data_IF_271697608782
#
_entry.id   IF_271697608782
#
_cell.length_a   1.000
_cell.length_b   1.000
_cell.length_c   1.000
_cell.angle_alpha   90.00
_cell.angle_beta   90.00
_cell.angle_gamma   90.00
#
_symmetry.space_group_name_H-M   'P 1'
#
loop_
_entity.id
_entity.type
_entity.pdbx_description
1 polymer ?
#
# COMPACT_ATOMS: atom_id res chain seq x y z
N UNK A 1 -14.85 -6.48 -7.16
CA UNK A 1 -14.39 -6.35 -6.04
C UNK A 1 -14.26 -5.47 -5.17
N UNK A 2 -14.16 -5.29 -3.33
CA UNK A 2 -13.99 -4.08 -2.53
C UNK A 2 -12.51 -4.15 -2.35
N UNK A 3 -12.34 -2.56 -2.62
CA UNK A 3 -10.93 -2.64 -2.12
C UNK A 3 -10.60 -2.86 -0.35
N UNK A 4 -9.67 -3.34 0.21
CA UNK A 4 -9.24 -3.50 1.49
C UNK A 4 -8.42 -2.73 1.85
N UNK A 5 -6.77 -2.47 1.03
CA UNK A 5 -6.26 -1.31 2.01
C UNK A 5 -6.05 -0.35 1.04
N UNK A 6 -5.35 0.89 0.99
CA UNK A 6 -4.76 1.71 0.37
C UNK A 6 -2.92 1.98 0.91
N UNK A 7 -2.69 1.60 -0.30
CA UNK A 7 -0.83 1.53 -0.12
C UNK A 7 -0.43 3.21 -1.03
N UNK A 8 0.47 3.79 0.02
CA UNK A 8 1.56 4.72 -0.63
C UNK A 8 2.34 4.50 -0.39
N UNK A 9 3.60 4.98 -1.85
CA UNK A 9 5.10 5.07 -1.97
C UNK A 9 5.27 6.18 -0.97
N UNK A 10 6.41 5.73 0.02
CA UNK A 10 6.51 6.83 1.14
C UNK A 10 8.36 7.52 0.14
N UNK A 11 8.82 6.13 -0.02
CA UNK A 11 10.17 6.35 -0.99
C UNK A 11 10.59 5.22 -1.63
N UNK A 12 11.36 5.44 -2.59
CA UNK A 12 11.84 4.34 -3.85
C UNK A 12 13.55 4.35 -3.96
N UNK A 13 14.33 3.46 -3.41
CA UNK A 13 15.67 3.25 -3.88
C UNK A 13 15.65 1.92 -4.66
N UNK A 14 15.82 2.37 -5.91
CA UNK A 14 16.44 0.97 -7.28
C UNK A 14 17.74 0.87 -7.06
N UNK A 15 18.59 1.79 -6.69
CA UNK A 15 20.41 0.62 -6.43
C UNK A 15 19.95 -0.37 -5.32
N UNK A 16 18.97 -0.06 -4.24
CA UNK A 16 18.97 -0.55 -2.99
C UNK A 16 17.74 -1.78 -3.08
N UNK A 17 16.94 -2.08 -4.31
CA UNK A 17 15.81 -2.48 -4.78
C UNK A 17 14.98 -2.42 -3.76
N UNK A 18 14.60 -1.47 -3.02
CA UNK A 18 14.31 -0.96 -1.93
C UNK A 18 13.15 -0.04 -2.06
N UNK A 19 12.06 -0.04 -1.54
CA UNK A 19 10.63 0.70 -1.38
C UNK A 19 9.99 0.86 -0.29
N UNK A 20 9.63 2.13 0.18
CA UNK A 20 8.89 2.19 1.35
C UNK A 20 7.35 2.80 1.13
N UNK A 21 6.94 1.67 1.58
CA UNK A 21 5.14 1.72 1.71
C UNK A 21 4.51 1.83 2.92
N UNK A 22 3.27 2.71 2.83
CA UNK A 22 2.44 2.86 4.08
C UNK A 22 1.38 2.12 3.22
N UNK A 23 0.84 0.90 4.28
CA UNK A 23 -0.58 0.57 4.52
C UNK A 23 -1.55 0.96 4.84
N UNK A 24 -3.01 1.28 4.66
CA UNK A 24 -3.87 2.05 5.52
C UNK A 24 -5.03 0.74 5.35
N UNK A 25 -5.94 0.28 6.10
CA UNK A 25 -6.91 -0.38 5.81
C UNK A 25 -8.22 0.51 5.60
N UNK A 26 -8.88 0.64 4.37
CA UNK A 26 -9.91 1.66 4.10
C UNK A 26 -11.11 0.90 4.59
N UNK A 27 -11.58 -0.46 4.15
CA UNK A 27 -12.56 -1.57 4.47
C UNK A 27 -12.73 -1.33 5.95
N UNK A 28 -14.41 -1.55 6.01
CA UNK A 28 -13.95 -1.91 8.01
C UNK A 28 -14.19 -3.31 8.02
N UNK A 29 -14.38 -3.99 7.03
CA UNK A 29 -13.80 -5.34 7.23
C UNK A 29 -12.51 -5.99 7.49
N UNK A 30 -11.44 -5.06 7.44
CA UNK A 30 -10.33 -5.23 7.82
C UNK A 30 -9.65 -4.62 9.12
N UNK A 31 -10.41 -3.58 9.08
CA UNK A 31 -9.69 -2.70 10.46
C UNK A 31 -9.76 -3.82 11.90
N UNK A 32 -10.43 -5.27 11.82
CA UNK A 32 -9.58 -6.12 13.24
C UNK A 32 -8.63 -7.01 12.57
N UNK A 33 -8.20 -7.11 10.81
CA UNK A 33 -7.82 -7.68 10.53
C UNK A 33 -6.21 -7.64 11.26
N UNK A 34 -5.34 -8.65 11.16
CA UNK A 34 -3.65 -8.75 11.24
C UNK A 34 -3.44 -7.50 9.92
N UNK A 35 -2.66 -6.92 10.23
CA UNK A 35 -2.06 -6.03 9.24
C UNK A 35 -0.61 -7.00 8.45
N UNK A 36 -0.73 -6.85 7.39
CA UNK A 36 0.36 -7.45 6.53
C UNK A 36 1.62 -7.69 7.14
N UNK A 37 1.99 -9.01 7.33
CA UNK A 37 3.18 -9.51 7.88
C UNK A 37 4.15 -10.34 7.08
N UNK A 38 3.58 -10.49 5.71
CA UNK A 38 4.39 -11.69 5.00
C UNK A 38 4.29 -10.87 3.81
N UNK A 39 5.04 -11.36 2.31
CA UNK A 39 5.67 -11.02 1.17
C UNK A 39 4.33 -11.28 0.60
N UNK A 40 3.75 -12.25 0.85
CA UNK A 40 2.29 -12.67 -0.40
C UNK A 40 1.64 -11.55 -0.44
N UNK A 41 1.15 -10.63 0.70
CA UNK A 41 0.38 -9.42 0.36
C UNK A 41 0.97 -8.51 -0.85
N UNK A 42 2.19 -8.16 -0.49
CA UNK A 42 3.07 -6.96 -1.27
C UNK A 42 3.10 -8.05 -2.95
N UNK A 43 3.47 -9.21 -2.81
CA UNK A 43 3.08 -10.10 -4.49
C UNK A 43 1.88 -9.90 -4.99
N UNK A 44 0.60 -9.73 -4.66
CA UNK A 44 -0.82 -9.63 -4.96
C UNK A 44 -0.87 -8.46 -5.04
N UNK A 45 -0.55 -7.17 -3.97
CA UNK A 45 -0.43 -6.12 -4.07
C UNK A 45 0.16 -5.37 -5.52
N UNK A 46 1.28 -5.92 -6.28
CA UNK A 46 2.52 -5.09 -6.72
C UNK A 46 2.13 -6.00 -8.50
N UNK A 47 1.78 -7.31 -8.52
CA UNK A 47 1.22 -8.07 -9.42
C UNK A 47 0.15 -7.21 -10.39
N UNK A 48 -0.62 -6.83 -9.42
CA UNK A 48 -1.71 -5.58 -10.41
C UNK A 48 -1.40 -4.75 -11.35
N UNK A 49 0.01 -4.28 -11.10
CA UNK A 49 0.40 -3.16 -11.64
C UNK A 49 1.06 -3.16 -13.30
N UNK A 50 0.75 -2.98 -13.86
CA UNK A 50 1.15 -3.03 -15.54
C UNK A 50 1.99 -2.86 -15.97
N UNK A 51 3.20 -1.99 -15.10
CA UNK A 51 4.32 -2.26 -15.59
C UNK A 51 5.08 -3.29 -14.78
N UNK A 52 4.25 -3.54 -13.74
CA UNK A 52 5.20 -5.02 -13.25
C UNK A 52 4.25 -6.61 -14.18
N UNK A 53 3.52 -6.33 -14.51
CA UNK A 53 3.27 -7.56 -15.40
C UNK A 53 3.74 -7.32 -16.55
N UNK A 54 3.84 -6.42 -17.41
CA UNK A 54 5.04 -6.40 -18.60
C UNK A 54 5.69 -7.26 -18.16
N UNK A 55 6.71 -7.09 -17.48
CA UNK A 55 8.04 -7.45 -16.71
C UNK A 55 7.70 -9.15 -16.15
N UNK A 56 6.57 -9.44 -16.21
CA UNK A 56 6.39 -10.77 -15.79
C UNK A 56 6.12 -12.01 -16.65
N UNK A 57 5.53 -11.02 -17.84
CA UNK A 57 4.86 -11.75 -19.31
C UNK A 57 6.44 -12.06 -20.00
N UNK A 58 7.62 -11.47 -19.91
CA UNK A 58 8.45 -11.26 -21.02
C UNK A 58 9.33 -12.39 -21.05
N UNK A 59 9.28 -13.40 -21.54
CA UNK A 59 9.96 -14.97 -21.69
C UNK A 59 11.39 -14.90 -21.73
N UNK A 60 12.24 -14.01 -22.17
CA UNK A 60 13.76 -13.48 -22.04
C UNK A 60 14.12 -12.66 -21.19
N UNK A 61 13.45 -11.80 -20.77
CA UNK A 61 14.14 -10.77 -19.77
C UNK A 61 13.21 -10.48 -18.70
N UNK A 62 12.83 -11.31 -18.88
CA UNK A 62 11.31 -11.15 -17.48
C UNK A 62 12.08 -11.22 -15.87
N UNK A 63 10.69 -10.72 -15.05
CA UNK A 63 11.44 -10.86 -13.29
C UNK A 63 10.53 -11.98 -13.07
N UNK A 64 11.15 -13.20 -11.89
CA UNK A 64 10.92 -14.05 -11.17
C UNK A 64 8.77 -13.55 -10.47
N UNK A 65 7.86 -14.51 -11.01
CA UNK A 65 6.93 -14.22 -9.74
C UNK A 65 7.07 -14.38 -8.54
N UNK A 66 8.59 -15.17 -8.05
CA UNK A 66 8.50 -14.50 -6.43
C UNK A 66 9.35 -13.14 -6.25
N UNK A 67 9.36 -12.29 -6.95
CA UNK A 67 9.83 -10.93 -6.84
C UNK A 67 10.09 -9.79 -5.63
N UNK A 68 9.51 -10.40 -4.29
CA UNK A 68 9.06 -9.65 -2.95
C UNK A 68 10.51 -10.59 -2.57
N UNK A 69 11.57 -10.24 -2.25
CA UNK A 69 12.72 -10.65 -1.42
C UNK A 69 12.49 -10.67 0.09
N UNK A 70 12.33 -9.27 0.66
CA UNK A 70 11.32 -9.71 1.94
C UNK A 70 10.98 -8.33 2.52
N UNK A 71 10.28 -8.16 3.64
CA UNK A 71 9.43 -7.27 4.13
C UNK A 71 9.58 -6.93 5.32
N UNK A 72 9.70 -5.86 5.74
CA UNK A 72 10.21 -5.48 7.20
C UNK A 72 8.91 -4.34 7.64
N UNK A 73 7.82 -4.63 8.97
CA UNK A 73 7.70 -3.69 9.36
C UNK A 73 7.89 -2.41 10.23
N UNK A 74 8.04 -1.48 9.82
CA UNK A 74 9.33 -0.62 10.69
C UNK A 74 8.21 0.82 11.32
N UNK A 75 6.97 0.47 11.21
CA UNK A 75 6.09 1.23 12.15
C UNK A 75 4.57 0.55 12.20
N UNK A 76 4.06 0.56 12.70
CA UNK A 76 2.65 0.64 13.57
C UNK A 76 1.33 1.71 14.06
N UNK A 77 0.36 1.97 13.32
CA UNK A 77 0.08 2.71 13.47
C UNK A 77 -1.97 2.27 13.96
N UNK A 78 -2.18 3.19 14.77
CA UNK A 78 -3.56 3.19 15.44
C UNK A 78 -4.31 1.46 15.61
N UNK A 79 -3.59 0.33 15.57
CA UNK A 79 -3.10 -0.48 16.09
C UNK A 79 -3.09 -1.59 17.81
N UNK A 80 -3.84 -2.20 18.54
CA UNK A 80 -5.48 -2.80 17.87
C UNK A 80 -5.78 -1.38 17.69
N UNK A 81 -7.39 -2.08 16.66
CA UNK A 81 -8.58 -1.07 16.19
C UNK A 81 -9.24 -0.91 17.35
N UNK A 82 -9.31 0.13 18.26
CA UNK A 82 -10.49 0.41 19.39
C UNK A 82 -11.69 0.80 18.86
N UNK A 83 -12.53 0.48 19.77
CA UNK A 83 -14.35 1.21 19.82
C UNK A 83 -14.05 2.93 19.70
N UNK A 84 -12.60 3.32 20.50
CA UNK A 84 -12.20 4.98 20.31
C UNK A 84 -11.63 5.10 18.88
N UNK A 85 -10.93 4.50 18.32
CA UNK A 85 -10.66 4.54 16.67
C UNK A 85 -11.96 4.37 15.52
N UNK A 86 -12.63 3.30 16.05
CA UNK A 86 -14.23 3.17 15.17
C UNK A 86 -14.81 4.65 15.79
N UNK A 87 -14.93 5.02 16.54
CA UNK A 87 -16.08 6.65 17.12
C UNK A 87 -14.80 7.23 15.81
N UNK A 88 -13.60 7.76 16.42
CA UNK A 88 -12.90 8.76 15.74
C UNK A 88 -13.12 8.79 13.75
N UNK A 89 -13.10 7.45 13.37
CA UNK A 89 -13.24 7.10 11.87
C UNK A 89 -14.91 7.98 11.57
N UNK A 90 -15.77 7.17 12.02
CA UNK A 90 -17.35 7.43 12.02
C UNK A 90 -17.16 9.09 12.30
N UNK A 91 -16.69 9.21 13.60
CA UNK A 91 -17.09 11.37 13.46
C UNK A 91 -16.48 11.97 12.47
N UNK A 92 -15.26 11.72 11.45
CA UNK A 92 -14.13 12.32 10.45
C UNK A 92 -15.40 12.77 9.74
N UNK A 93 -16.05 11.69 8.95
CA UNK A 93 -17.67 12.27 8.10
C UNK A 93 -17.11 11.77 6.25
N UNK A 94 -15.54 11.28 6.71
CA UNK A 94 -14.81 11.56 5.12
C UNK A 94 -14.42 10.39 4.96
N UNK A 95 -14.84 9.73 3.70
CA UNK A 95 -14.87 8.47 3.43
C UNK A 95 -13.28 8.77 2.81
N UNK A 96 -12.76 7.41 2.41
CA UNK A 96 -11.02 7.68 1.92
C UNK A 96 -11.01 8.24 0.60
N UNK A 97 -9.98 9.38 0.09
CA UNK A 97 -10.14 9.63 -1.16
C UNK A 97 -9.84 8.72 -2.29
N UNK A 98 -10.88 8.74 -2.71
CA UNK A 98 -11.27 7.97 -4.39
C UNK A 98 -10.52 8.64 -5.17
N UNK A 99 -10.24 7.33 -5.85
CA UNK A 99 -9.00 7.77 -7.23
C UNK A 99 -9.22 8.69 -8.15
N UNK A 100 -10.35 9.55 -8.34
CA UNK A 100 -10.50 10.33 -8.80
C UNK A 100 -9.65 11.92 -8.82
N UNK A 101 -8.36 11.45 -7.99
CA UNK A 101 -7.45 12.81 -8.12
C UNK A 101 -6.30 12.09 -8.05
N UNK A 102 -4.74 12.60 -8.92
CA UNK A 102 -3.84 11.75 -9.21
C UNK A 102 -2.89 11.69 -7.82
N UNK A 103 -1.25 11.26 -8.45
CA UNK A 103 -0.33 11.12 -7.26
C UNK A 103 -0.60 12.10 -5.76
N UNK A 104 -0.45 11.78 -4.91
CA UNK A 104 -0.32 12.54 -3.67
C UNK A 104 0.03 13.82 -3.67
N UNK A 105 1.11 14.43 -4.66
CA UNK A 105 1.70 15.47 -5.19
C UNK A 105 1.05 16.62 -5.86
N UNK A 106 0.08 15.65 -6.43
CA UNK A 106 -0.94 16.33 -7.73
C UNK A 106 -2.01 16.53 -7.54
N UNK A 107 -2.71 16.31 -5.99
CA UNK A 107 -3.77 16.17 -5.43
C UNK A 107 -3.79 17.84 -5.13
N UNK A 108 -5.44 18.20 -4.58
CA UNK A 108 -5.48 19.73 -3.92
C UNK A 108 -4.97 19.48 -2.48
N UNK A 109 -4.41 20.87 -1.90
CA UNK A 109 -4.28 20.33 -0.25
C UNK A 109 -5.09 20.13 0.07
N UNK A 110 -6.48 20.30 -0.01
CA UNK A 110 -7.58 19.85 1.14
C UNK A 110 -7.99 18.19 1.10
N UNK A 111 -7.46 17.86 -0.38
CA UNK A 111 -7.40 16.05 -1.08
C UNK A 111 -6.23 15.35 -0.15
N UNK A 112 -5.15 16.45 -0.40
CA UNK A 112 -3.72 15.31 0.37
C UNK A 112 -4.20 15.35 1.68
N UNK A 113 -5.08 16.48 2.64
CA UNK A 113 -4.54 16.77 3.73
C UNK A 113 -6.24 15.83 4.63
N UNK A 114 -6.56 15.30 3.35
CA UNK A 114 -7.67 14.60 3.62
C UNK A 114 -7.42 13.00 3.81
N UNK A 115 -6.45 13.27 2.88
CA UNK A 115 -5.59 10.98 2.82
C UNK A 115 -4.93 11.30 3.94
N UNK A 116 -3.98 12.14 4.05
CA UNK A 116 -3.16 11.79 5.50
C UNK A 116 -3.84 11.93 6.79
N UNK A 117 -5.11 12.86 6.91
CA UNK A 117 -6.21 12.60 7.88
C UNK A 117 -6.42 11.14 8.18
N UNK A 118 -6.65 10.57 6.97
CA UNK A 118 -7.07 8.81 7.14
C UNK A 118 -6.17 8.09 7.18
N UNK A 119 -5.19 8.39 6.85
CA UNK A 119 -3.65 7.41 7.28
C UNK A 119 -4.19 7.69 9.18
N UNK A 120 -3.57 8.97 9.71
CA UNK A 120 -3.66 9.21 10.85
C UNK A 120 -4.74 8.58 11.52
N UNK A 121 -5.75 8.28 11.27
CA UNK A 121 -7.40 7.95 12.06
C UNK A 121 -7.02 6.19 11.71
N UNK A 122 -7.01 5.72 10.59
CA UNK A 122 -6.88 4.40 10.56
C UNK A 122 -5.52 3.39 10.75
N UNK A 123 -6.10 2.46 10.88
CA UNK A 123 -5.25 1.31 11.05
C UNK A 123 -4.70 1.14 9.78
N UNK A 124 -2.80 0.77 10.36
CA UNK A 124 -2.26 0.94 9.23
C UNK A 124 -0.84 0.71 9.66
N UNK A 125 0.10 0.67 8.85
CA UNK A 125 1.93 0.27 8.67
C UNK A 125 2.53 0.68 8.13
N UNK A 126 4.24 1.25 8.21
CA UNK A 126 4.91 1.70 7.10
C UNK A 126 5.84 0.10 7.04
N UNK A 127 6.26 -0.09 6.12
CA UNK A 127 6.78 -1.48 5.29
C UNK A 127 8.13 -1.15 4.55
N UNK A 128 9.64 -1.35 5.04
CA UNK A 128 10.69 -1.73 3.94
C UNK A 128 10.37 -2.92 3.21
N UNK A 129 10.11 -2.82 2.13
CA UNK A 129 9.50 -4.31 1.10
C UNK A 129 11.18 -3.53 -0.05
N UNK A 130 11.99 -5.41 0.04
CA UNK A 130 13.19 -5.53 -0.74
C UNK A 130 12.45 -6.53 -2.11
N UNK A 131 12.75 -5.88 -3.39
CA UNK A 131 12.59 -6.80 -4.42
C UNK A 131 14.07 -7.48 -5.24
N UNK A 132 13.45 -8.46 -5.66
CA UNK A 132 14.91 -9.28 -6.17
C UNK A 132 15.42 -8.38 -7.25
N UNK A 133 14.22 -7.44 -8.08
CA UNK A 133 14.71 -6.55 -9.33
C UNK A 133 14.54 -5.13 -9.23
N UNK A 134 15.18 -3.94 -9.88
CA UNK A 134 14.85 -2.87 -9.65
C UNK A 134 14.12 -2.37 -10.38
N UNK A 135 13.75 -3.05 -11.93
CA UNK A 135 12.18 -2.77 -12.70
C UNK A 135 11.59 -2.53 -11.89
N UNK A 136 11.07 -3.45 -11.10
CA UNK A 136 9.80 -3.70 -9.99
C UNK A 136 9.20 -2.15 -9.63
N UNK A 137 10.50 -1.56 -9.04
CA UNK A 137 10.23 -0.38 -8.55
C UNK A 137 10.52 0.87 -9.62
N UNK A 138 10.88 0.86 -10.34
CA UNK A 138 11.78 1.59 -11.24
C UNK A 138 10.88 2.55 -11.76
N UNK A 139 9.60 2.65 -12.15
CA UNK A 139 8.57 3.18 -12.29
C UNK A 139 7.94 3.84 -11.47
N UNK A 140 7.71 3.41 -10.12
CA UNK A 140 6.94 4.30 -8.91
C UNK A 140 8.06 5.13 -8.71
N UNK A 141 7.19 6.34 -7.95
CA UNK A 141 7.77 7.64 -7.00
C UNK A 141 7.31 8.05 -6.16
N UNK A 142 7.67 8.78 -5.27
CA UNK A 142 7.42 9.01 -3.62
C UNK A 142 6.36 9.92 -3.79
N UNK A 143 5.01 8.88 -3.35
CA UNK A 143 3.61 10.11 -3.24
C UNK A 143 2.66 9.28 -4.46
N UNK A 144 3.21 8.33 -4.89
CA UNK A 144 2.02 7.67 -5.69
C UNK A 144 1.44 6.55 -4.39
N UNK A 145 0.10 5.94 -5.03
CA UNK A 145 -1.06 5.44 -3.88
C UNK A 145 -1.87 4.93 -5.41
N UNK A 146 -2.34 4.01 -4.40
CA UNK A 146 -3.40 2.92 -5.27
C UNK A 146 -4.34 1.99 -4.02
N UNK A 147 -5.69 1.44 -4.53
CA UNK A 147 -5.91 1.02 -3.69
C UNK A 147 -5.96 -0.39 -4.15
N UNK A 148 -5.98 -1.61 -3.12
CA UNK A 148 -5.82 -3.09 -3.12
C UNK A 148 -7.01 -3.83 -2.74
N UNK A 149 -6.86 -5.07 -3.23
CA UNK A 149 -7.93 -6.00 -3.32
C UNK A 149 -7.13 -6.75 -2.38
N UNK A 150 -5.53 -7.07 -2.19
CA UNK A 150 -4.93 -8.25 -1.47
C UNK A 150 -5.33 -8.32 0.22
N UNK A 151 -5.24 -9.22 0.34
CA UNK A 151 -5.87 -9.66 1.85
C UNK A 151 -4.17 -10.62 2.27
N UNK A 152 -3.83 -10.28 3.78
CA UNK A 152 -2.99 -10.54 3.98
C UNK A 152 -3.11 -12.71 4.51
N UNK A 153 -1.99 -13.25 3.68
CA UNK A 153 -2.16 -14.84 3.95
C UNK A 153 -2.92 -15.03 2.83
N UNK A 154 -3.76 -14.50 2.08
CA UNK A 154 -4.10 -15.21 0.86
C UNK A 154 -2.90 -15.99 -0.09
N UNK A 155 -3.21 -17.11 -0.34
CA UNK A 155 -2.68 -18.08 -0.72
C UNK A 155 -3.33 -18.53 -2.49
#
# INVERSE_FOLDING_TARGET
MTDLYAVRVLAVDPPRRRIQLRVTAINPDVWHAPLPDDASFFLSDLEDDEAILDLLVDEDDGVDDDFVESVERTATRNYPFTAEAEKRVFESGRGFPWEDEGSFNEMSPESAAALVRCEEIRVGADYDVVVTDSRVIEHLEAGDWWRTTAYPGAD
#
